data_IF_202976486386
#
_entry.id   IF_202976486386
#
_cell.length_a   1.000
_cell.length_b   1.000
_cell.length_c   1.000
_cell.angle_alpha   90.00
_cell.angle_beta   90.00
_cell.angle_gamma   90.00
#
_symmetry.space_group_name_H-M   'P 1'
#
loop_
_entity.id
_entity.type
_entity.pdbx_description
1 polymer ?
#
# COMPACT_ATOMS: atom_id res chain seq x y z
N UNK A 1 -33.26 25.27 50.61
CA UNK A 1 -33.71 24.19 50.01
C UNK A 1 -32.00 23.45 49.54
N UNK A 2 -32.82 22.15 49.24
CA UNK A 2 -31.96 21.43 49.66
C UNK A 2 -30.88 20.66 49.50
N UNK A 3 -29.29 20.00 49.90
CA UNK A 3 -28.76 18.93 49.12
C UNK A 3 -27.48 19.13 47.87
N UNK A 4 -26.66 18.85 48.51
CA UNK A 4 -25.22 18.92 47.66
C UNK A 4 -25.13 17.20 48.53
N UNK A 5 -25.45 16.61 47.04
CA UNK A 5 -25.38 15.25 46.56
C UNK A 5 -24.24 15.34 44.76
N UNK A 6 -23.46 14.08 44.89
CA UNK A 6 -23.14 13.13 44.98
C UNK A 6 -21.62 12.89 44.56
N UNK A 7 -20.67 12.13 45.19
CA UNK A 7 -19.69 11.46 44.44
C UNK A 7 -19.95 10.35 43.87
N UNK A 8 -19.48 9.86 42.45
CA UNK A 8 -18.88 8.83 41.34
C UNK A 8 -17.87 9.17 40.48
N UNK A 9 -16.78 8.48 41.57
CA UNK A 9 -15.86 7.70 40.39
C UNK A 9 -15.81 6.45 40.15
N UNK A 10 -15.78 6.91 38.62
CA UNK A 10 -15.80 5.43 37.91
C UNK A 10 -15.10 5.31 36.66
N UNK A 11 -13.30 4.97 36.75
CA UNK A 11 -12.79 4.85 35.59
C UNK A 11 -13.71 4.66 33.61
N UNK A 12 -13.05 5.51 33.01
CA UNK A 12 -13.00 4.75 31.77
C UNK A 12 -12.68 3.33 31.14
N UNK A 13 -13.43 2.38 30.79
CA UNK A 13 -13.12 1.17 30.59
C UNK A 13 -12.18 1.86 29.25
N UNK A 14 -11.05 1.82 29.07
CA UNK A 14 -9.94 1.37 27.80
C UNK A 14 -10.46 0.03 27.29
N UNK A 15 -11.46 0.15 26.28
CA UNK A 15 -11.94 -0.78 25.37
C UNK A 15 -10.19 -1.10 24.65
N UNK A 16 -9.42 -1.64 25.25
CA UNK A 16 -8.53 -2.62 25.11
C UNK A 16 -9.08 -3.41 22.99
N UNK A 17 -8.92 -2.58 22.57
CA UNK A 17 -9.25 -3.30 21.11
C UNK A 17 -8.26 -4.18 20.47
N UNK A 18 -8.51 -5.40 21.22
CA UNK A 18 -8.11 -6.57 20.84
C UNK A 18 -7.78 -6.53 18.94
N UNK A 19 -6.40 -6.94 18.66
CA UNK A 19 -6.34 -7.18 17.09
C UNK A 19 -7.22 -8.80 16.82
N UNK A 20 -8.46 -7.72 16.34
CA UNK A 20 -9.13 -8.84 15.02
C UNK A 20 -7.96 -9.18 14.45
N UNK A 21 -8.47 -10.19 14.13
CA UNK A 21 -7.55 -11.06 13.04
C UNK A 21 -7.94 -9.92 11.60
N UNK A 22 -7.06 -8.73 11.39
CA UNK A 22 -7.59 -8.14 10.28
C UNK A 22 -7.57 -9.23 9.02
N UNK A 23 -9.11 -9.78 8.94
CA UNK A 23 -9.17 -10.72 7.80
C UNK A 23 -8.69 -9.79 6.56
N UNK A 24 -7.62 -10.74 6.26
CA UNK A 24 -6.46 -10.46 5.38
C UNK A 24 -7.12 -9.53 4.06
N UNK A 25 -7.07 -8.27 4.35
CA UNK A 25 -8.24 -7.67 2.94
C UNK A 25 -7.64 -8.12 2.14
N UNK A 26 -8.48 -9.33 1.11
CA UNK A 26 -7.86 -9.14 -0.11
C UNK A 26 -8.01 -8.27 -0.76
N UNK A 27 -7.30 -8.33 -1.67
CA UNK A 27 -7.10 -6.90 -2.59
C UNK A 27 -8.00 -6.76 -3.51
N UNK A 28 -9.26 -6.42 -3.09
CA UNK A 28 -10.19 -6.05 -4.53
C UNK A 28 -9.83 -5.83 -5.66
N UNK A 29 -9.90 -6.48 -6.99
CA UNK A 29 -9.52 -5.33 -7.91
C UNK A 29 -10.17 -5.03 -8.24
N UNK A 30 -9.62 -3.79 -9.16
CA UNK A 30 -10.00 -2.43 -9.56
C UNK A 30 -8.76 -1.86 -10.53
N UNK A 31 -9.39 -0.29 -11.17
CA UNK A 31 -8.64 0.24 -11.98
C UNK A 31 -7.63 1.24 -10.70
N UNK A 32 -6.85 1.03 -9.94
CA UNK A 32 -6.30 1.98 -8.94
C UNK A 32 -4.82 0.63 -8.73
N UNK A 33 -3.58 1.67 -9.20
CA UNK A 33 -2.12 1.27 -8.79
C UNK A 33 -2.08 1.71 -7.85
N UNK A 34 -0.86 1.31 -7.38
CA UNK A 34 -0.42 1.77 -5.73
C UNK A 34 1.36 1.67 -5.87
N UNK A 35 2.35 3.22 -6.30
CA UNK A 35 3.64 2.69 -6.60
C UNK A 35 3.84 3.02 -5.01
N UNK A 36 4.86 1.82 -4.90
CA UNK A 36 5.30 1.11 -3.72
C UNK A 36 6.83 1.84 -3.54
N UNK A 37 7.41 1.89 -4.79
CA UNK A 37 8.96 2.60 -4.95
C UNK A 37 9.31 2.41 -5.78
N UNK A 38 10.89 2.99 -6.18
CA UNK A 38 11.35 3.16 -7.33
C UNK A 38 12.91 2.39 -6.99
N UNK A 39 13.39 1.84 -8.32
CA UNK A 39 14.71 0.96 -7.77
C UNK A 39 15.82 1.66 -9.47
N UNK A 40 17.13 1.66 -9.10
CA UNK A 40 17.98 1.92 -10.16
C UNK A 40 17.96 0.42 -10.84
N UNK A 41 17.55 -0.89 -10.94
CA UNK A 41 17.63 -2.35 -11.23
C UNK A 41 16.09 -2.59 -11.15
N UNK A 42 15.92 -3.20 -12.32
CA UNK A 42 14.65 -4.49 -12.30
C UNK A 42 14.62 -5.58 -11.57
N UNK A 43 16.38 -6.50 -11.80
CA UNK A 43 16.82 -7.35 -10.21
C UNK A 43 16.26 -6.85 -8.81
N UNK A 44 16.90 -5.54 -8.52
CA UNK A 44 16.35 -4.99 -7.07
C UNK A 44 14.41 -4.49 -7.45
N UNK A 45 14.23 -3.82 -7.87
CA UNK A 45 12.82 -3.86 -7.89
C UNK A 45 11.93 -5.22 -7.69
N UNK A 46 12.20 -6.46 -8.31
CA UNK A 46 11.65 -7.79 -8.17
C UNK A 46 11.66 -8.03 -7.12
N UNK A 47 13.06 -8.10 -5.98
CA UNK A 47 13.40 -8.90 -4.77
C UNK A 47 13.10 -7.33 -3.80
N UNK A 48 12.62 -6.72 -3.81
CA UNK A 48 12.03 -5.72 -3.39
C UNK A 48 10.51 -6.27 -3.31
N UNK A 49 10.08 -6.23 -4.19
CA UNK A 49 8.35 -6.96 -4.35
C UNK A 49 8.31 -8.02 -3.71
N UNK A 50 9.15 -9.31 -3.91
CA UNK A 50 9.30 -10.07 -3.04
C UNK A 50 9.25 -10.19 -1.90
N UNK A 51 10.33 -9.28 -1.19
CA UNK A 51 10.15 -9.10 0.35
C UNK A 51 8.95 -8.39 0.77
N UNK A 52 8.32 -7.69 -0.40
CA UNK A 52 7.17 -7.23 0.31
C UNK A 52 5.86 -7.92 0.27
N UNK A 53 5.88 -9.02 -0.59
CA UNK A 53 4.87 -9.79 -0.60
C UNK A 53 4.76 -11.13 0.60
N UNK A 54 5.97 -11.12 1.17
CA UNK A 54 6.24 -11.46 2.47
C UNK A 54 6.15 -11.14 3.32
N UNK A 55 6.06 -9.52 3.76
CA UNK A 55 5.71 -8.98 4.87
C UNK A 55 4.10 -8.33 4.42
N UNK A 56 3.39 -8.57 3.76
CA UNK A 56 2.22 -8.25 2.89
C UNK A 56 1.55 -9.51 2.09
N UNK A 57 0.86 -10.41 3.18
CA UNK A 57 0.17 -11.01 2.13
C UNK A 57 -0.95 -10.73 1.64
N UNK A 58 -1.27 -9.99 1.98
CA UNK A 58 -2.02 -8.82 0.91
C UNK A 58 -1.52 -9.07 -0.47
N UNK A 59 -0.42 -8.60 -0.61
CA UNK A 59 0.05 -8.23 -1.97
C UNK A 59 0.21 -9.38 -2.88
N UNK A 60 0.39 -10.27 -2.55
CA UNK A 60 0.23 -11.78 -3.14
C UNK A 60 -0.74 -12.22 -4.01
N UNK A 61 -2.22 -11.10 -3.67
CA UNK A 61 -3.38 -11.30 -4.80
C UNK A 61 -3.19 -9.69 -5.66
N UNK A 62 -2.37 -9.08 -5.62
CA UNK A 62 -1.93 -7.95 -6.40
C UNK A 62 -1.01 -8.44 -7.64
N UNK A 63 -1.26 -7.66 -8.92
CA UNK A 63 -0.42 -7.99 -9.91
C UNK A 63 1.03 -6.50 -9.48
N UNK A 64 2.21 -6.72 -10.08
CA UNK A 64 2.99 -6.72 -9.94
C UNK A 64 3.52 -5.51 -11.20
N UNK A 65 3.49 -4.17 -10.96
CA UNK A 65 3.90 -3.27 -12.02
C UNK A 65 4.94 -3.17 -12.11
N UNK A 66 5.91 -3.20 -13.19
CA UNK A 66 7.61 -2.57 -12.98
C UNK A 66 6.93 -1.99 -14.15
N UNK A 67 7.37 -0.44 -14.14
CA UNK A 67 7.25 0.68 -14.82
C UNK A 67 8.68 1.72 -15.00
N UNK A 68 9.45 1.49 -16.15
CA UNK A 68 10.46 2.03 -16.49
C UNK A 68 10.51 4.02 -16.70
N UNK A 69 10.91 4.28 -16.14
CA UNK A 69 11.40 5.82 -15.90
C UNK A 69 12.54 6.41 -16.18
N UNK A 70 13.02 7.03 -17.07
CA UNK A 70 13.71 7.98 -17.11
C UNK A 70 13.91 8.91 -16.09
N UNK A 71 14.84 9.74 -15.17
CA UNK A 71 14.72 10.99 -14.87
C UNK A 71 16.21 11.68 -14.51
N UNK A 72 16.34 12.80 -15.05
CA UNK A 72 17.39 13.06 -15.33
C UNK A 72 18.65 12.21 -16.06
N UNK A 73 18.41 11.66 -17.31
CA UNK A 73 19.31 10.67 -17.91
C UNK A 73 19.47 9.72 -16.78
N UNK A 74 18.53 9.36 -15.45
CA UNK A 74 19.02 7.76 -15.20
C UNK A 74 17.62 6.97 -15.31
N UNK A 75 17.74 6.13 -15.14
CA UNK A 75 16.59 4.91 -15.69
C UNK A 75 16.77 4.39 -13.96
N UNK A 76 14.52 4.63 -13.99
CA UNK A 76 14.43 3.72 -12.81
C UNK A 76 13.59 2.94 -12.79
N UNK A 77 13.44 2.42 -12.23
CA UNK A 77 12.03 0.87 -12.33
C UNK A 77 11.33 1.06 -11.14
N UNK A 78 10.23 1.69 -11.29
CA UNK A 78 8.87 2.24 -10.13
C UNK A 78 7.82 0.78 -10.12
N UNK A 79 8.28 0.38 -8.95
CA UNK A 79 7.40 -1.02 -8.27
C UNK A 79 5.94 -0.40 -8.18
N UNK A 80 4.92 -0.37 -8.94
CA UNK A 80 3.09 -0.79 -8.21
C UNK A 80 3.03 -1.99 -7.89
N UNK A 81 2.35 -2.00 -7.22
CA UNK A 81 0.86 -2.63 -6.78
C UNK A 81 -0.58 -2.71 -8.07
N UNK A 82 -0.70 -3.79 -9.31
CA UNK A 82 -1.51 -3.24 -10.02
C UNK A 82 -2.71 -3.86 -9.84
N UNK A 83 -4.15 -3.47 -10.65
CA UNK A 83 -5.40 -3.96 -10.42
C UNK A 83 -6.01 -3.49 -8.90
N UNK A 84 -5.98 -2.73 -8.22
CA UNK A 84 -6.05 -2.65 -7.02
C UNK A 84 -7.88 -1.67 -6.57
N UNK A 85 -8.85 -2.28 -5.89
CA UNK A 85 -9.23 -0.94 -5.61
C UNK A 85 -9.06 0.30 -5.07
N UNK A 86 -10.01 1.18 -5.04
CA UNK A 86 -9.59 2.58 -4.50
C UNK A 86 -9.40 2.15 -2.66
N UNK A 87 -10.50 1.38 -1.92
CA UNK A 87 -9.88 0.75 -0.61
C UNK A 87 -8.95 -0.04 -0.82
N UNK A 88 -8.80 -1.16 -1.33
CA UNK A 88 -7.18 -1.36 -1.00
C UNK A 88 -6.20 -1.18 -1.01
N UNK A 89 -6.04 0.26 -2.14
CA UNK A 89 -4.70 1.07 -2.47
C UNK A 89 -4.77 1.66 -1.37
N UNK A 90 -5.57 2.21 -0.74
CA UNK A 90 -5.96 3.26 0.44
C UNK A 90 -5.54 2.09 1.84
N UNK A 91 -5.41 1.13 1.73
CA UNK A 91 -4.88 0.19 2.77
C UNK A 91 -3.14 -0.24 2.52
N UNK A 92 -3.17 -0.32 1.26
CA UNK A 92 -2.13 -0.53 1.16
C UNK A 92 -0.58 0.78 1.47
N UNK A 93 -1.32 1.80 1.28
CA UNK A 93 -0.64 2.91 1.12
C UNK A 93 -0.59 3.27 2.77
N UNK A 94 -1.14 3.27 3.54
CA UNK A 94 -1.27 3.43 4.86
C UNK A 94 -0.42 2.24 5.76
N UNK A 95 -0.39 0.80 5.12
CA UNK A 95 0.56 -0.06 5.71
C UNK A 95 2.11 0.35 5.31
N UNK A 96 2.19 0.80 3.90
CA UNK A 96 3.41 1.60 3.18
C UNK A 96 3.87 2.39 3.83
N UNK A 97 3.09 3.54 3.94
CA UNK A 97 3.41 4.57 4.78
C UNK A 97 3.90 4.21 6.32
N UNK A 98 3.10 3.93 6.92
CA UNK A 98 3.56 3.11 8.15
C UNK A 98 5.17 2.76 8.64
N UNK A 99 5.65 3.06 7.64
CA UNK A 99 6.81 2.17 7.35
C UNK A 99 7.83 3.20 6.78
N UNK A 100 7.81 4.32 6.73
CA UNK A 100 8.15 5.38 6.43
C UNK A 100 8.63 5.66 4.65
N UNK A 101 7.92 4.84 3.64
CA UNK A 101 7.97 4.73 2.03
C UNK A 101 6.99 5.82 1.82
N UNK A 102 7.49 6.33 0.68
CA UNK A 102 6.03 7.37 0.24
C UNK A 102 5.52 6.22 -0.33
N UNK A 103 4.28 6.50 -0.76
CA UNK A 103 2.93 5.49 -1.45
C UNK A 103 2.24 6.59 -1.84
N UNK A 104 1.95 5.87 -3.50
CA UNK A 104 1.46 6.74 -4.19
C UNK A 104 -0.02 6.22 -5.29
N UNK A 105 -0.96 6.31 -4.96
CA UNK A 105 -1.67 5.76 -5.27
C UNK A 105 -2.41 6.77 -6.88
N UNK A 106 -2.46 5.74 -7.94
CA UNK A 106 -2.68 6.49 -9.40
C UNK A 106 -4.16 5.47 -10.06
N UNK A 107 -4.62 6.12 -10.76
CA UNK A 107 -5.55 5.28 -11.57
C UNK A 107 -5.02 4.57 -12.40
N UNK A 108 -5.30 3.45 -13.26
CA UNK A 108 -4.52 2.50 -14.17
C UNK A 108 -4.34 3.38 -15.82
N UNK A 109 -5.29 4.34 -16.06
CA UNK A 109 -5.63 4.45 -16.91
C UNK A 109 -4.57 6.23 -16.79
N UNK A 110 -3.98 6.44 -16.13
CA UNK A 110 -2.70 7.41 -16.05
C UNK A 110 -1.32 6.80 -16.03
N UNK A 111 -1.02 7.47 -17.27
CA UNK A 111 0.23 7.19 -17.76
C UNK A 111 0.94 7.83 -16.89
N UNK A 112 2.41 7.60 -16.00
CA UNK A 112 2.90 8.31 -15.24
C UNK A 112 3.93 9.39 -16.28
N UNK A 113 4.55 10.87 -15.83
CA UNK A 113 5.08 11.55 -16.37
C UNK A 113 6.93 10.61 -16.33
N UNK A 114 7.53 11.21 -17.98
CA UNK A 114 8.97 10.19 -17.86
C UNK A 114 9.13 8.94 -17.47
N UNK A 115 7.93 8.19 -18.63
CA UNK A 115 7.34 6.78 -18.67
C UNK A 115 8.61 7.06 -19.98
N UNK A 116 9.41 5.76 -19.86
CA UNK A 116 10.31 5.82 -21.23
C UNK A 116 10.19 4.01 -21.47
N UNK A 117 9.29 3.38 -21.97
CA UNK A 117 9.62 2.23 -22.88
C UNK A 117 8.34 1.52 -22.16
N UNK A 118 8.91 -0.24 -21.83
CA UNK A 118 7.79 -1.12 -21.73
C UNK A 118 7.43 -1.03 -20.41
N UNK A 119 6.12 -1.43 -19.86
CA UNK A 119 5.29 -1.63 -18.35
C UNK A 119 5.11 -2.89 -18.79
N UNK A 120 6.60 -3.86 -18.19
CA UNK A 120 6.57 -4.64 -17.27
C UNK A 120 5.28 -5.19 -16.48
N UNK A 121 4.00 -6.23 -16.64
CA UNK A 121 3.20 -6.52 -15.46
C UNK A 121 3.33 -8.17 -15.27
N UNK A 122 3.97 -8.44 -13.97
CA UNK A 122 3.58 -9.92 -13.80
C UNK A 122 2.43 -10.27 -12.87
N UNK A 123 1.46 -11.36 -13.30
CA UNK A 123 0.81 -11.30 -12.52
C UNK A 123 0.70 -12.12 -12.15
N UNK A 124 0.23 -11.67 -10.11
CA UNK A 124 0.01 -12.59 -8.95
C UNK A 124 -0.38 -14.27 -9.67
N UNK A 125 0.55 -15.21 -9.05
CA UNK A 125 0.11 -16.27 -9.30
C UNK A 125 -0.70 -17.19 -7.76
#
# INVERSE_FOLDING_TARGET
>A
RPAVSARATTQAVRAAASPTPRAETRLERGDTHVQLGSFLSEAAARAAWSTMQQRHPMLKDADLLITRAQVNGRTYHRVAAASLSAMSAQSLCAAVRARGTGCFAYAANRVLPGTVGTVTRIAAR
#
